data_IF_819467464348
#
_entry.id   IF_819467464348
#
_cell.length_a   1.000
_cell.length_b   1.000
_cell.length_c   1.000
_cell.angle_alpha   90.00
_cell.angle_beta   90.00
_cell.angle_gamma   90.00
#
_symmetry.space_group_name_H-M   'P 1'
#
loop_
_entity.id
_entity.type
_entity.pdbx_description
1 polymer ?
#
# COMPACT_ATOMS: atom_id res chain seq x y z
N UNK A 1 -0.57 4.56 -8.19
CA UNK A 1 -1.24 3.45 -7.50
C UNK A 1 -0.75 2.46 -8.46
N UNK A 2 -0.72 1.29 -8.64
CA UNK A 2 -0.64 -0.07 -9.51
C UNK A 2 -1.56 -0.91 -8.48
N UNK A 3 -2.01 -2.07 -9.47
CA UNK A 3 -2.90 -3.37 -9.94
C UNK A 3 -1.51 -4.36 -10.08
N UNK A 4 -2.39 -5.17 -8.57
CA UNK A 4 -1.21 -6.66 -8.86
C UNK A 4 -1.79 -7.73 -8.59
N UNK A 5 -1.41 -8.67 -9.14
CA UNK A 5 -2.01 -10.60 -8.98
C UNK A 5 -1.21 -10.90 -7.90
N UNK A 6 -2.41 -11.10 -6.88
CA UNK A 6 -1.45 -12.02 -6.29
C UNK A 6 -1.21 -13.67 -6.22
N UNK A 7 -0.18 -14.09 -5.67
CA UNK A 7 0.54 -15.72 -6.17
C UNK A 7 -0.84 -16.21 -5.31
N UNK A 8 -0.98 -17.80 -6.23
CA UNK A 8 -1.95 -18.59 -5.78
C UNK A 8 -1.18 -19.95 -5.11
N UNK A 9 0.07 -20.12 -4.81
CA UNK A 9 0.54 -20.68 -4.58
C UNK A 9 2.23 -20.21 -3.77
N UNK A 10 2.94 -20.70 -2.78
CA UNK A 10 4.14 -20.65 -2.26
C UNK A 10 5.21 -20.97 -3.58
N UNK A 11 5.19 -21.73 -4.21
CA UNK A 11 5.86 -22.21 -5.40
C UNK A 11 5.99 -21.14 -6.00
N UNK A 12 4.86 -20.92 -7.05
CA UNK A 12 4.90 -19.36 -7.67
C UNK A 12 5.55 -18.43 -7.11
N UNK A 13 5.19 -17.68 -6.00
CA UNK A 13 6.07 -17.02 -5.31
C UNK A 13 7.29 -16.84 -5.01
N UNK A 14 7.79 -18.12 -5.16
CA UNK A 14 9.37 -18.30 -4.68
C UNK A 14 9.79 -18.01 -6.09
N UNK A 15 9.49 -18.49 -6.94
CA UNK A 15 9.75 -18.69 -8.38
C UNK A 15 10.38 -17.56 -8.82
N UNK A 16 8.97 -16.81 -8.74
CA UNK A 16 9.34 -15.09 -9.45
C UNK A 16 9.98 -14.29 -8.53
N UNK A 17 9.83 -14.34 -7.29
CA UNK A 17 10.44 -13.70 -6.46
C UNK A 17 12.04 -13.53 -6.57
N UNK A 18 12.56 -15.13 -6.87
CA UNK A 18 13.90 -15.05 -6.30
C UNK A 18 14.48 -14.88 -7.58
N UNK A 19 13.41 -14.49 -8.91
CA UNK A 19 14.47 -14.02 -10.07
C UNK A 19 14.26 -12.52 -10.09
N UNK A 20 13.21 -11.81 -9.36
CA UNK A 20 13.14 -10.64 -9.71
C UNK A 20 11.86 -10.08 -10.62
N UNK A 21 11.16 -11.14 -11.29
CA UNK A 21 10.25 -11.17 -12.36
C UNK A 21 10.69 -11.64 -13.81
N UNK A 22 10.55 -12.26 -14.81
CA UNK A 22 10.65 -12.60 -15.67
C UNK A 22 11.58 -11.69 -16.85
N UNK A 23 11.31 -10.66 -16.75
CA UNK A 23 12.21 -9.42 -17.31
C UNK A 23 13.45 -9.27 -17.47
N UNK A 24 14.31 -9.51 -16.33
CA UNK A 24 15.51 -8.92 -16.08
C UNK A 24 16.83 -10.80 -15.55
N UNK A 25 16.75 -11.53 -16.41
CA UNK A 25 17.97 -12.94 -16.52
C UNK A 25 19.13 -12.30 -16.98
N UNK A 26 19.37 -10.99 -16.93
CA UNK A 26 20.84 -10.64 -17.37
C UNK A 26 22.34 -9.77 -16.33
N UNK A 27 21.89 -9.28 -15.65
CA UNK A 27 22.73 -9.52 -14.12
C UNK A 27 22.58 -9.80 -12.66
N UNK A 28 21.39 -10.31 -12.35
CA UNK A 28 21.83 -10.93 -11.04
C UNK A 28 22.42 -12.75 -11.09
N UNK A 29 22.37 -12.79 -9.64
CA UNK A 29 22.45 -14.43 -9.61
C UNK A 29 21.54 -14.21 -8.99
N UNK A 30 20.23 -14.63 -9.78
CA UNK A 30 18.77 -15.13 -9.96
C UNK A 30 19.11 -16.35 -9.60
N UNK A 31 18.14 -17.76 -9.03
CA UNK A 31 18.20 -18.82 -8.72
C UNK A 31 19.30 -19.24 -7.05
N UNK A 32 19.24 -18.22 -6.48
CA UNK A 32 20.10 -18.60 -5.18
C UNK A 32 19.32 -19.38 -4.12
N UNK A 33 18.08 -19.04 -4.10
CA UNK A 33 17.11 -19.62 -3.64
C UNK A 33 16.44 -19.20 -2.01
N UNK A 34 17.15 -17.80 -2.16
CA UNK A 34 17.13 -16.40 -1.44
C UNK A 34 16.38 -15.50 -1.90
N UNK A 35 15.57 -14.28 -1.58
CA UNK A 35 14.83 -13.42 -1.72
C UNK A 35 15.53 -12.41 -1.43
N UNK A 36 15.89 -11.45 -1.73
CA UNK A 36 16.49 -10.02 -1.36
C UNK A 36 15.53 -8.71 -1.88
N UNK A 37 15.47 -8.08 -0.98
CA UNK A 37 15.31 -6.87 -0.80
C UNK A 37 15.37 -6.13 -2.87
N UNK A 38 16.11 -6.17 -3.15
CA UNK A 38 16.54 -6.29 -4.11
C UNK A 38 15.58 -6.61 -5.50
N UNK A 39 15.44 -7.93 -5.53
CA UNK A 39 14.58 -8.85 -6.29
C UNK A 39 12.83 -8.06 -6.06
N UNK A 40 12.56 -8.22 -4.68
CA UNK A 40 11.40 -7.45 -4.49
C UNK A 40 10.89 -6.21 -5.10
N UNK A 41 12.20 -5.33 -4.88
CA UNK A 41 12.17 -3.99 -5.63
C UNK A 41 11.83 -3.88 -7.04
N UNK A 42 12.54 -4.89 -7.77
CA UNK A 42 12.09 -4.48 -9.08
C UNK A 42 11.11 -5.16 -9.69
N UNK A 43 10.18 -6.35 -8.68
CA UNK A 43 8.91 -6.62 -9.51
C UNK A 43 7.79 -5.87 -8.70
N UNK A 44 8.24 -4.78 -7.74
CA UNK A 44 7.24 -3.70 -7.31
C UNK A 44 7.47 -2.59 -8.53
N UNK A 45 8.60 -2.12 -9.24
CA UNK A 45 8.71 -1.13 -9.53
C UNK A 45 10.20 -0.76 -8.69
N UNK A 46 11.32 -0.70 -9.84
CA UNK A 46 12.61 -0.04 -9.57
C UNK A 46 12.38 1.21 -8.97
N UNK A 47 13.21 1.45 -7.56
CA UNK A 47 13.57 2.36 -6.92
C UNK A 47 12.84 2.96 -6.06
N UNK A 48 11.64 2.00 -5.83
CA UNK A 48 10.76 2.16 -4.50
C UNK A 48 11.65 1.90 -3.12
N UNK A 49 10.88 2.73 -2.23
CA UNK A 49 11.10 2.72 -1.00
C UNK A 49 11.02 1.62 -0.18
N UNK A 50 11.66 1.31 0.47
CA UNK A 50 11.50 -0.03 1.50
C UNK A 50 9.75 -0.43 1.83
N UNK A 51 9.37 -0.05 2.58
CA UNK A 51 8.18 0.08 2.71
C UNK A 51 7.45 -0.06 1.84
N UNK A 52 7.36 0.49 0.49
CA UNK A 52 6.21 0.48 -0.69
C UNK A 52 6.36 -1.24 -1.14
N UNK A 53 7.92 -1.52 -0.95
CA UNK A 53 8.17 -2.89 -1.62
C UNK A 53 7.75 -4.19 -0.26
N UNK A 54 7.63 -3.75 0.76
CA UNK A 54 7.27 -5.25 1.93
C UNK A 54 5.29 -4.80 1.35
N UNK A 55 4.76 -3.72 1.39
CA UNK A 55 3.69 -3.06 1.10
C UNK A 55 3.33 -4.12 0.03
N UNK A 56 3.87 -4.21 -1.10
CA UNK A 56 3.58 -5.28 -2.39
C UNK A 56 3.57 -6.53 -1.97
N UNK A 57 4.74 -7.14 -1.44
CA UNK A 57 4.93 -8.46 -1.03
C UNK A 57 4.19 -8.98 -0.63
N UNK A 58 3.26 -8.31 0.76
CA UNK A 58 2.17 -8.53 1.72
C UNK A 58 0.87 -8.60 0.70
N UNK A 59 0.66 -7.88 -0.08
CA UNK A 59 -0.60 -7.80 -1.25
C UNK A 59 -0.37 -8.84 -1.79
N UNK A 60 1.01 -9.04 -2.38
CA UNK A 60 1.13 -10.66 -3.38
C UNK A 60 0.99 -11.23 -3.40
N UNK A 61 0.92 -11.71 -1.41
CA UNK A 61 1.35 -12.95 -0.72
C UNK A 61 -0.30 -13.10 -0.32
N UNK A 62 -1.24 -12.08 -0.12
CA UNK A 62 -2.38 -12.33 0.52
C UNK A 62 -3.59 -13.18 0.03
N UNK A 63 -3.31 -14.11 -0.98
CA UNK A 63 -4.14 -15.37 -1.53
C UNK A 63 -3.32 -16.90 -0.72
N UNK A 64 -2.20 -16.61 -0.09
CA UNK A 64 -1.37 -17.33 0.60
C UNK A 64 -2.30 -17.90 1.96
N UNK A 65 -1.76 -19.36 2.65
CA UNK A 65 -2.40 -19.53 3.44
C UNK A 65 -1.04 -19.26 4.38
N UNK A 66 -1.15 -19.96 5.87
CA UNK A 66 0.24 -19.02 7.30
C UNK A 66 0.91 -19.91 6.55
N UNK A 67 0.92 -21.76 6.22
CA UNK A 67 1.82 -22.09 5.64
C UNK A 67 2.89 -22.24 4.61
N UNK A 68 2.46 -21.67 3.41
CA UNK A 68 2.62 -20.85 2.56
C UNK A 68 3.75 -20.07 2.67
N UNK A 69 2.48 -18.80 3.53
CA UNK A 69 3.69 -17.37 3.64
C UNK A 69 4.46 -17.95 4.53
N UNK A 70 4.87 -18.66 5.52
CA UNK A 70 5.93 -18.59 6.20
C UNK A 70 6.86 -19.72 5.51
N UNK A 71 6.75 -20.56 4.21
CA UNK A 71 7.97 -21.06 3.22
C UNK A 71 8.07 -20.30 2.07
N UNK A 72 7.67 -18.91 1.69
CA UNK A 72 8.00 -18.19 1.43
C UNK A 72 9.09 -17.20 2.01
N UNK A 73 8.42 -16.26 3.08
CA UNK A 73 9.24 -15.56 4.18
C UNK A 73 10.76 -16.65 4.74
N UNK A 74 10.46 -17.78 5.02
CA UNK A 74 11.89 -18.61 5.14
C UNK A 74 12.98 -18.71 3.67
N UNK A 75 12.21 -17.85 3.04
CA UNK A 75 13.61 -17.90 1.61
C UNK A 75 14.25 -16.46 1.51
N UNK A 76 13.67 -15.07 2.65
CA UNK A 76 14.50 -13.92 3.14
C UNK A 76 15.45 -13.76 3.12
N UNK A 77 16.61 -13.06 2.33
CA UNK A 77 17.75 -12.77 3.44
C UNK A 77 17.45 -11.76 4.71
N UNK A 78 18.62 -12.07 5.40
CA UNK A 78 18.33 -11.19 6.36
C UNK A 78 17.78 -9.62 6.43
N UNK A 79 18.29 -9.14 5.39
CA UNK A 79 17.66 -7.45 5.09
C UNK A 79 16.41 -7.37 4.55
N UNK A 80 16.18 -8.45 4.09
CA UNK A 80 14.39 -8.28 3.12
C UNK A 80 13.70 -8.98 4.51
N UNK A 81 14.04 -9.63 5.40
CA UNK A 81 13.14 -9.96 6.57
C UNK A 81 13.45 -9.32 7.64
N UNK A 82 14.28 -8.20 7.72
CA UNK A 82 14.62 -7.15 8.89
C UNK A 82 13.24 -5.83 8.57
N UNK A 83 13.61 -5.37 6.86
CA UNK A 83 12.43 -4.55 6.57
C UNK A 83 11.02 -5.45 6.72
N UNK A 84 10.74 -6.28 6.27
CA UNK A 84 9.50 -6.69 6.15
C UNK A 84 8.80 -7.12 7.64
N UNK A 85 9.66 -7.22 8.86
CA UNK A 85 9.35 -7.50 10.20
C UNK A 85 9.16 -5.36 10.49
N UNK A 86 10.20 -4.17 9.97
CA UNK A 86 10.01 -3.23 10.32
C UNK A 86 8.78 -2.42 9.79
N UNK A 87 8.31 -3.17 8.58
CA UNK A 87 7.26 -2.45 7.22
C UNK A 87 6.06 -2.88 7.83
N UNK A 88 6.03 -4.48 8.00
CA UNK A 88 4.71 -4.98 8.29
C UNK A 88 3.46 -4.15 7.97
N UNK A 89 2.55 -4.64 7.05
CA UNK A 89 1.17 -4.24 6.83
C UNK A 89 0.41 -4.46 8.05
N UNK A 90 -0.22 -4.18 8.96
CA UNK A 90 -1.29 -5.21 9.91
C UNK A 90 -2.88 -5.08 8.50
N UNK A 91 -3.39 -5.97 8.68
CA UNK A 91 -4.44 -6.44 7.55
C UNK A 91 -6.02 -5.70 8.75
N UNK A 92 -6.98 -5.13 8.24
CA UNK A 92 -7.40 -4.90 8.39
C UNK A 92 -9.41 -4.80 7.56
N UNK A 93 -9.91 -6.08 8.28
CA UNK A 93 -11.09 -6.23 7.78
C UNK A 93 -12.48 -5.58 8.15
N UNK A 94 -12.18 -5.16 9.83
CA UNK A 94 -13.41 -4.20 9.78
C UNK A 94 -12.98 -3.07 10.26
N UNK A 95 -13.63 -2.09 9.61
CA UNK A 95 -12.99 -0.61 10.06
C UNK A 95 -13.63 0.03 11.26
N UNK A 96 -12.92 -0.14 12.22
CA UNK A 96 -12.82 0.49 13.48
C UNK A 96 -12.53 1.95 13.54
N UNK A 97 -12.16 2.34 12.14
CA UNK A 97 -11.52 3.72 12.26
C UNK A 97 -10.07 3.57 12.47
N UNK A 98 -9.09 4.74 11.42
CA UNK A 98 -8.17 5.31 11.51
C UNK A 98 -7.04 5.13 12.65
N UNK A 99 -7.42 5.99 13.91
CA UNK A 99 -7.42 6.76 14.89
C UNK A 99 -6.53 5.86 15.79
N UNK A 100 -6.72 4.60 15.67
CA UNK A 100 -5.04 3.67 16.55
C UNK A 100 -4.04 3.55 15.66
N UNK A 101 -3.92 3.68 14.56
CA UNK A 101 -2.69 3.62 13.49
C UNK A 101 -2.08 4.96 13.30
N UNK A 102 -0.85 4.79 13.94
CA UNK A 102 -0.05 6.07 13.53
C UNK A 102 0.27 6.71 12.39
N UNK A 103 0.63 7.71 12.03
CA UNK A 103 1.20 8.13 10.50
C UNK A 103 2.48 7.61 10.19
N UNK A 104 2.11 6.96 9.07
CA UNK A 104 3.50 6.20 8.50
C UNK A 104 3.32 5.17 8.56
N UNK A 105 2.19 4.34 9.23
CA UNK A 105 2.04 2.86 9.26
C UNK A 105 1.59 2.47 8.02
N UNK A 106 2.12 1.37 8.17
CA UNK A 106 1.56 0.04 6.39
C UNK A 106 0.21 -0.37 7.32
N UNK A 107 -0.43 -0.47 6.01
CA UNK A 107 -1.97 -1.19 6.14
C UNK A 107 -2.14 -1.66 4.91
N UNK A 108 -3.20 -2.66 5.01
CA UNK A 108 -3.73 -3.91 4.00
C UNK A 108 -5.53 -4.05 4.41
N UNK A 109 -6.19 -3.25 3.53
CA UNK A 109 -7.53 -3.17 3.94
C UNK A 109 -8.47 -3.97 2.87
N UNK A 110 -9.55 -4.45 2.99
CA UNK A 110 -10.59 -5.24 2.37
C UNK A 110 -11.78 -4.22 2.27
N UNK A 111 -12.22 -4.04 1.17
CA UNK A 111 -13.85 -3.79 0.92
C UNK A 111 -14.26 -2.68 -0.53
N UNK A 112 -15.08 -2.24 -0.72
CA UNK A 112 -15.67 -1.51 -1.76
C UNK A 112 -15.12 0.54 -1.76
N UNK A 113 -14.13 0.49 -2.76
CA UNK A 113 -13.74 2.36 -2.96
C UNK A 113 -15.06 2.57 -3.63
N UNK A 114 -15.47 3.93 -3.03
CA UNK A 114 -16.63 5.02 -3.70
C UNK A 114 -15.90 5.85 -3.45
N UNK A 115 -15.93 6.45 -5.07
CA UNK A 115 -14.92 7.93 -5.77
C UNK A 115 -16.02 8.98 -4.82
N UNK A 116 -14.82 9.96 -4.15
CA UNK A 116 -15.78 11.09 -3.85
C UNK A 116 -15.51 12.12 -4.57
N UNK A 117 -16.70 12.53 -5.24
CA UNK A 117 -16.63 13.29 -6.23
C UNK A 117 -16.36 15.09 -5.54
N UNK A 118 -15.56 15.39 -6.27
CA UNK A 118 -14.72 16.75 -5.63
C UNK A 118 -15.96 17.98 -5.40
N UNK A 119 -16.94 18.14 -5.30
CA UNK A 119 -17.89 18.91 -5.31
C UNK A 119 -18.46 18.82 -3.71
N UNK A 120 -17.60 18.76 -2.85
CA UNK A 120 -18.47 19.61 -1.88
C UNK A 120 -17.70 18.55 -0.51
N UNK A 121 -17.08 17.43 -0.35
CA UNK A 121 -17.07 16.48 1.12
C UNK A 121 -15.82 16.70 1.53
N UNK A 122 -14.19 17.16 1.02
CA UNK A 122 -13.16 17.01 1.76
C UNK A 122 -12.21 18.33 1.57
N UNK A 123 -12.44 18.59 2.79
CA UNK A 123 -11.74 20.35 3.18
C UNK A 123 -10.42 20.36 3.82
N UNK A 124 -9.93 19.13 3.83
CA UNK A 124 -8.66 18.89 4.36
C UNK A 124 -7.04 19.73 3.52
N UNK A 125 -6.66 20.07 4.46
CA UNK A 125 -5.31 20.08 3.67
C UNK A 125 -4.30 19.52 3.78
N UNK A 126 -2.90 19.49 3.15
CA UNK A 126 -1.72 18.51 3.74
C UNK A 126 -0.09 19.86 3.32
N UNK A 127 0.46 19.56 4.59
CA UNK A 127 1.46 20.50 4.43
C UNK A 127 2.77 19.73 3.21
N UNK A 128 3.12 20.31 2.77
CA UNK A 128 4.11 20.30 1.88
C UNK A 128 5.30 20.83 1.62
N UNK A 129 6.55 20.55 2.04
CA UNK A 129 8.09 21.43 1.97
C UNK A 129 7.90 21.75 0.57
N UNK A 130 8.43 23.02 0.55
CA UNK A 130 8.92 24.02 -1.10
C UNK A 130 10.11 24.81 -0.74
N UNK A 131 11.45 23.74 -0.88
CA UNK A 131 12.66 24.50 -0.85
C UNK A 131 12.73 24.82 1.17
N UNK A 132 12.68 26.28 1.38
CA UNK A 132 12.64 26.86 2.70
C UNK A 132 11.49 26.83 3.62
N UNK A 133 10.26 26.42 2.57
CA UNK A 133 9.27 26.56 3.47
C UNK A 133 8.08 25.74 3.12
N UNK A 134 6.79 25.50 4.24
CA UNK A 134 5.97 24.52 4.17
C UNK A 134 4.61 25.64 3.31
N UNK A 135 3.86 25.13 2.74
CA UNK A 135 2.65 25.28 2.06
C UNK A 135 1.66 24.04 2.57
N UNK A 136 0.28 24.56 2.71
CA UNK A 136 -1.09 23.74 2.75
C UNK A 136 -1.76 24.06 1.44
N UNK A 137 -1.73 22.85 0.87
CA UNK A 137 -2.60 22.41 -0.15
C UNK A 137 -3.95 21.76 0.50
N UNK A 138 -5.00 21.96 -1.07
CA UNK A 138 -6.01 21.49 -0.61
C UNK A 138 -5.49 19.46 -0.87
N UNK A 139 -6.09 18.33 0.05
CA UNK A 139 -5.65 17.10 -0.48
C UNK A 139 -5.91 16.72 -1.85
N UNK A 140 -7.64 16.90 -2.23
CA UNK A 140 -7.98 17.21 -3.95
C UNK A 140 -7.09 17.76 -4.88
N UNK A 141 -6.21 18.05 -4.72
CA UNK A 141 -5.43 18.89 -5.53
C UNK A 141 -4.36 18.18 -5.95
N UNK A 142 -3.89 16.88 -4.67
CA UNK A 142 -2.75 15.97 -5.56
C UNK A 142 -3.68 14.27 -5.68
N UNK A 143 -4.34 14.43 -4.74
CA UNK A 143 -5.16 12.63 -4.84
C UNK A 143 -6.51 13.04 -5.40
N UNK A 144 -6.79 11.97 -6.46
CA UNK A 144 -8.04 11.28 -5.88
C UNK A 144 -8.51 10.17 -4.78
N UNK A 145 -9.75 10.86 -3.74
CA UNK A 145 -10.34 10.42 -3.02
C UNK A 145 -11.49 9.89 -2.92
N UNK A 146 -11.73 8.31 -1.93
CA UNK A 146 -12.58 7.49 -2.26
C UNK A 146 -13.02 7.43 -0.55
N UNK A 147 -14.11 7.23 -0.37
CA UNK A 147 -14.36 6.31 0.78
C UNK A 147 -14.62 4.77 0.70
N UNK A 148 -13.85 4.12 1.10
CA UNK A 148 -13.83 2.94 1.39
C UNK A 148 -14.65 1.88 2.45
N UNK A 149 -15.71 0.93 2.28
CA UNK A 149 -16.60 0.78 2.72
C UNK A 149 -16.41 -0.53 3.32
N UNK A 150 -16.75 -1.40 4.38
CA UNK A 150 -15.58 -2.63 5.36
C UNK A 150 -17.40 -3.46 4.74
N UNK A 151 -17.29 -4.52 4.74
CA UNK A 151 -18.27 -5.69 4.86
C UNK A 151 -19.86 -5.24 5.74
N UNK A 152 -19.29 -4.45 6.99
CA UNK A 152 -20.38 -4.12 7.91
C UNK A 152 -20.90 -2.80 7.43
N UNK A 153 -20.54 -1.58 6.39
CA UNK A 153 -21.05 -0.37 6.08
C UNK A 153 -19.94 0.62 6.53
N UNK A 154 -19.13 0.14 7.79
CA UNK A 154 -18.31 1.29 7.93
C UNK A 154 -17.18 1.79 7.26
N UNK A 155 -16.92 3.37 6.88
CA UNK A 155 -16.14 3.70 5.94
C UNK A 155 -14.62 4.33 6.76
N UNK A 156 -13.72 4.35 5.86
CA UNK A 156 -12.23 5.35 6.08
C UNK A 156 -12.38 6.04 4.80
N UNK A 157 -11.73 6.83 4.60
CA UNK A 157 -10.87 7.79 3.48
C UNK A 157 -9.60 6.79 3.05
N UNK A 158 -9.53 6.98 1.80
CA UNK A 158 -7.95 6.21 1.11
C UNK A 158 -8.29 6.97 -0.04
N UNK A 159 -7.25 7.56 -0.63
CA UNK A 159 -6.47 7.90 -1.68
C UNK A 159 -5.54 7.71 -2.43
N UNK A 160 -5.27 8.27 -3.48
CA UNK A 160 -4.35 8.00 -4.41
C UNK A 160 -3.95 9.38 -5.32
N UNK A 161 -2.22 8.93 -6.16
CA UNK A 161 -2.05 10.22 -6.87
C UNK A 161 -3.21 10.75 -8.08
N UNK A 162 -3.46 11.78 -8.19
CA UNK A 162 -4.52 12.17 -9.27
C UNK A 162 -4.28 11.30 -10.65
N UNK A 163 -2.66 11.79 -10.67
CA UNK A 163 -2.62 10.95 -12.43
C UNK A 163 -2.97 9.63 -12.39
N UNK A 164 -2.88 8.98 -10.91
CA UNK A 164 -3.35 7.31 -11.10
C UNK A 164 -4.24 7.40 -11.93
N UNK A 165 -4.85 5.96 -12.75
CA UNK A 165 -5.96 5.87 -13.04
C UNK A 165 -6.91 5.30 -11.72
N UNK A 166 -8.13 5.60 -11.81
CA UNK A 166 -9.79 4.91 -10.62
C UNK A 166 -9.57 3.52 -10.31
N UNK A 167 -9.79 3.58 -8.99
CA UNK A 167 -10.19 2.29 -8.54
C UNK A 167 -11.50 1.79 -8.64
N UNK A 168 -11.23 0.70 -8.93
CA UNK A 168 -12.79 -0.23 -9.69
C UNK A 168 -13.51 0.32 -8.47
N UNK A 169 -15.03 0.23 -9.06
CA UNK A 169 -16.37 0.27 -7.98
C UNK A 169 -16.53 -1.03 -7.46
N UNK A 170 -15.74 -2.11 -6.66
CA UNK A 170 -16.02 -3.23 -6.34
C UNK A 170 -15.31 -3.71 -5.50
N UNK A 171 -15.61 -4.88 -5.13
CA UNK A 171 -14.71 -5.54 -3.38
C UNK A 171 -13.34 -5.90 -3.99
N UNK A 172 -12.58 -4.95 -3.20
CA UNK A 172 -10.95 -5.47 -3.67
C UNK A 172 -9.82 -5.18 -2.41
N UNK A 173 -9.06 -5.32 -1.92
CA UNK A 173 -7.83 -5.00 -1.27
C UNK A 173 -6.83 -3.82 -1.87
N UNK A 174 -6.23 -2.99 -0.75
CA UNK A 174 -5.78 -2.22 -1.05
C UNK A 174 -4.81 -2.57 0.15
N UNK A 175 -3.51 -2.20 -0.45
CA UNK A 175 -2.19 -1.92 0.68
C UNK A 175 -1.70 -0.18 0.37
N UNK A 176 -1.56 0.22 1.27
CA UNK A 176 -1.08 1.35 1.24
C UNK A 176 -0.43 2.22 3.38
N UNK A 177 -0.04 3.16 3.25
CA UNK A 177 0.35 4.19 4.28
C UNK A 177 -0.79 5.03 4.46
N UNK A 178 -0.67 5.28 6.25
CA UNK A 178 -1.54 5.97 6.70
C UNK A 178 -0.97 7.49 6.53
N UNK A 179 -1.42 8.01 6.30
CA UNK A 179 -1.53 9.67 6.70
C UNK A 179 -2.27 10.53 7.56
N UNK A 180 -1.72 11.75 7.37
CA UNK A 180 -2.44 12.81 8.06
C UNK A 180 -2.89 14.54 7.35
N UNK A 181 -3.87 14.55 7.12
CA UNK A 181 -4.58 16.42 7.02
C UNK A 181 -5.02 16.66 7.90
N UNK A 182 -4.61 18.29 7.35
CA UNK A 182 -5.59 19.07 8.65
C UNK A 182 -7.03 19.63 8.27
N UNK A 183 -7.51 19.42 8.88
CA UNK A 183 -8.96 19.96 8.38
C UNK A 183 -9.30 21.34 8.54
N UNK A 184 -8.70 22.56 8.61
CA UNK A 184 -8.16 23.87 8.44
C UNK A 184 -7.31 24.50 8.53
N UNK A 185 -7.04 25.17 7.59
CA UNK A 185 -5.65 26.54 7.69
C UNK A 185 -5.12 27.00 8.95
N UNK A 186 -6.08 27.32 9.58
CA UNK A 186 -6.14 28.36 10.92
C UNK A 186 -5.74 27.16 12.15
N UNK A 187 -6.68 26.14 12.22
CA UNK A 187 -6.28 25.30 13.45
C UNK A 187 -5.13 23.86 12.82
N UNK A 188 -3.66 23.97 13.03
CA UNK A 188 -3.09 22.95 13.47
C UNK A 188 -2.84 21.73 14.36
N UNK A 189 -3.78 21.82 14.91
CA UNK A 189 -4.20 20.67 15.90
C UNK A 189 -5.44 19.97 15.50
N UNK A 190 -6.20 19.84 14.63
CA UNK A 190 -7.27 19.16 14.28
C UNK A 190 -6.63 18.27 13.05
N UNK A 191 -6.46 17.20 12.87
CA UNK A 191 -5.95 16.11 11.75
C UNK A 191 -7.24 15.05 11.34
N UNK A 192 -7.30 14.57 10.43
CA UNK A 192 -7.76 13.59 9.75
C UNK A 192 -6.86 12.55 9.50
N UNK A 193 -6.95 11.31 9.33
CA UNK A 193 -6.31 10.02 8.75
C UNK A 193 -6.90 9.32 7.26
N UNK A 194 -5.99 8.97 6.61
CA UNK A 194 -6.40 8.68 5.25
C UNK A 194 -5.22 7.33 4.98
N UNK A 195 -5.81 6.20 4.03
CA UNK A 195 -4.81 5.78 3.83
C UNK A 195 -4.43 6.34 2.44
N UNK A 196 -2.76 6.39 2.49
CA UNK A 196 -2.76 6.91 0.97
C UNK A 196 -2.34 5.35 0.03
N UNK A 197 -2.95 5.00 -1.00
CA UNK A 197 -2.89 3.65 -1.61
C UNK A 197 -1.47 3.46 -2.38
N UNK A 198 -1.17 2.70 -2.15
CA UNK A 198 0.09 2.13 -3.00
C UNK A 198 -0.50 1.14 -4.10
N UNK A 199 -0.91 0.24 -3.89
CA UNK A 199 -0.98 -1.05 -4.37
C UNK A 199 -2.52 -1.60 -4.32
N UNK A 200 -3.21 -1.83 -5.29
CA UNK A 200 -4.85 -2.39 -5.11
C UNK A 200 -4.88 -4.10 -5.67
N UNK A 201 -5.37 -5.34 -5.71
CA UNK A 201 -5.73 -6.14 -6.03
C UNK A 201 -7.52 -6.38 -6.01
N UNK A 202 -7.50 -7.11 -7.72
CA UNK A 202 -9.32 -7.50 -7.47
C UNK A 202 -8.63 -8.69 -7.25
N UNK A 203 -10.14 -9.16 -6.45
CA UNK A 203 -10.36 -10.45 -5.76
C UNK A 203 -10.90 -11.39 -7.13
N UNK A 204 -10.23 -12.75 -7.33
CA UNK A 204 -10.99 -13.21 -8.15
C UNK A 204 -11.26 -14.46 -7.93
#
# INVERSE_FOLDING_TARGET
MEQITPFNSASQAIDILDNGGEFYHIFTKADDDSISQSEVSKIAGAGLEKQKGILYLQLALSNLNEREVQEVQARFDDKLLENYNKYKAESIEVFEGLEGFKSGASIILHGTPKHLQSEGYITGFMQIAIIDAFTLIPITEKYSVYEMYDAAGTKILVAHDKEAGHLPNEEIKIAGVVKEFQLSEENASEFERFVEVAYFSELK
#
